data_IF_078546617069
#
_entry.id   IF_078546617069
#
_cell.length_a   1.000
_cell.length_b   1.000
_cell.length_c   1.000
_cell.angle_alpha   90.00
_cell.angle_beta   90.00
_cell.angle_gamma   90.00
#
_symmetry.space_group_name_H-M   'P 1'
#
loop_
_entity.id
_entity.type
_entity.pdbx_description
1 polymer ?
#
# COMPACT_ATOMS: atom_id res chain seq x y z
N UNK A 1 -27.55 -6.83 -5.31
CA UNK A 1 -28.27 -5.65 -4.76
C UNK A 1 -29.48 -5.58 -4.83
N UNK A 2 -30.04 -6.81 -5.58
CA UNK A 2 -32.06 -6.75 -6.00
C UNK A 2 -32.52 -7.88 -5.07
N UNK A 3 -31.79 -8.31 -3.88
CA UNK A 3 -32.72 -9.06 -3.17
C UNK A 3 -32.49 -8.19 -1.54
N UNK A 4 -32.44 -6.98 -1.28
CA UNK A 4 -32.13 -6.09 -0.10
C UNK A 4 -31.29 -6.01 0.56
N UNK A 5 -30.57 -4.95 1.13
CA UNK A 5 -29.29 -4.21 1.86
C UNK A 5 -28.34 -4.73 1.45
N UNK A 6 -28.24 -3.77 0.32
CA UNK A 6 -26.65 -3.25 -0.33
C UNK A 6 -25.82 -3.87 0.63
N UNK A 7 -24.62 -4.26 0.53
CA UNK A 7 -23.31 -4.96 1.24
C UNK A 7 -21.80 -3.73 0.66
N UNK A 8 -21.45 -2.69 1.01
CA UNK A 8 -20.57 -2.00 0.64
C UNK A 8 -19.34 -2.10 1.10
N UNK A 9 -18.51 -2.97 0.07
CA UNK A 9 -17.05 -3.47 0.33
C UNK A 9 -15.96 -2.36 -0.03
N UNK A 10 -15.42 -1.80 0.54
CA UNK A 10 -14.98 -0.52 0.55
C UNK A 10 -13.63 -0.61 -0.69
N UNK A 11 -13.20 -2.28 -0.27
CA UNK A 11 -12.16 -2.80 -0.84
C UNK A 11 -12.11 -3.01 -2.71
N UNK A 12 -13.31 -2.43 -2.97
CA UNK A 12 -13.53 -3.11 -4.54
C UNK A 12 -14.44 -2.47 -4.37
N UNK A 13 -14.63 -0.91 -4.31
CA UNK A 13 -14.97 0.52 -5.30
C UNK A 13 -14.00 1.05 -5.70
N UNK A 14 -14.57 1.13 -7.18
CA UNK A 14 -13.19 0.74 -8.26
C UNK A 14 -13.72 2.15 -9.11
N UNK A 15 -12.93 3.24 -9.41
CA UNK A 15 -13.16 3.92 -10.77
C UNK A 15 -12.90 3.13 -11.73
N UNK A 16 -13.39 2.91 -13.16
CA UNK A 16 -12.65 2.43 -14.07
C UNK A 16 -12.73 3.81 -15.15
N UNK A 17 -12.97 4.71 -14.44
CA UNK A 17 -13.11 6.10 -15.26
C UNK A 17 -12.60 7.34 -15.11
N UNK A 18 -12.89 8.04 -13.91
CA UNK A 18 -12.03 9.08 -13.02
C UNK A 18 -11.16 8.89 -12.04
N UNK A 19 -10.21 7.89 -12.31
CA UNK A 19 -9.53 7.01 -10.87
C UNK A 19 -8.72 7.95 -10.25
N UNK A 20 -7.68 8.09 -9.16
CA UNK A 20 -6.54 9.09 -8.70
C UNK A 20 -5.69 9.26 -9.63
N UNK A 21 -5.19 10.08 -9.13
CA UNK A 21 -3.99 10.76 -10.10
C UNK A 21 -2.40 9.99 -9.91
N UNK A 22 -2.15 10.20 -11.06
CA UNK A 22 -0.40 9.36 -10.84
C UNK A 22 0.13 9.38 -9.66
N UNK A 23 0.57 10.24 -8.56
CA UNK A 23 0.70 10.74 -7.55
C UNK A 23 0.11 9.35 -6.43
N UNK A 24 -0.52 9.56 -6.61
CA UNK A 24 -1.50 8.76 -5.44
C UNK A 24 -1.55 7.21 -6.30
N UNK A 25 -1.19 6.67 -7.18
CA UNK A 25 -0.97 5.41 -7.58
C UNK A 25 0.38 5.03 -7.05
N UNK A 26 1.79 5.82 -6.88
CA UNK A 26 2.59 5.61 -6.14
C UNK A 26 3.52 6.10 -5.02
N UNK A 27 2.63 6.74 -4.38
CA UNK A 27 2.85 6.82 -2.75
C UNK A 27 2.50 5.93 -2.06
N UNK A 28 1.63 4.74 -2.33
CA UNK A 28 1.68 3.86 -1.48
C UNK A 28 0.91 4.24 -0.30
N UNK A 29 1.08 3.57 0.56
CA UNK A 29 0.38 3.98 2.15
C UNK A 29 1.23 4.74 2.81
N UNK A 30 2.32 5.37 2.04
CA UNK A 30 2.88 6.36 2.47
C UNK A 30 3.95 5.89 4.22
N UNK A 31 4.37 4.96 4.17
CA UNK A 31 4.41 4.19 5.42
C UNK A 31 6.23 5.16 5.51
N UNK A 32 6.73 6.00 6.62
CA UNK A 32 7.76 6.01 6.60
C UNK A 32 7.97 7.84 6.21
N UNK A 33 6.88 7.99 5.43
CA UNK A 33 6.86 9.45 5.15
C UNK A 33 5.49 10.36 5.36
N UNK A 34 4.47 9.80 4.72
CA UNK A 34 3.41 10.54 4.80
C UNK A 34 1.99 9.83 5.88
N UNK A 35 2.61 8.76 6.56
CA UNK A 35 2.82 7.65 7.49
C UNK A 35 3.45 7.73 8.19
N UNK A 36 3.18 8.01 9.70
CA UNK A 36 4.38 6.96 10.50
C UNK A 36 3.37 6.47 12.20
N UNK A 37 3.69 5.62 12.46
CA UNK A 37 3.64 4.91 14.07
C UNK A 37 4.26 5.91 14.83
N UNK A 38 3.77 6.08 16.67
CA UNK A 38 4.17 6.53 16.89
C UNK A 38 3.86 5.51 18.32
N UNK A 39 4.98 5.40 19.20
CA UNK A 39 5.13 4.80 20.55
C UNK A 39 4.33 5.28 21.49
N UNK A 40 4.25 4.61 22.68
CA UNK A 40 3.94 5.77 24.29
C UNK A 40 5.17 6.29 24.61
N UNK A 41 6.07 5.61 24.10
CA UNK A 41 7.36 6.73 24.50
C UNK A 41 7.68 7.96 23.88
N UNK A 42 7.03 8.16 22.26
CA UNK A 42 6.98 9.16 21.88
C UNK A 42 8.08 8.79 19.97
N UNK A 43 8.05 7.40 20.01
CA UNK A 43 9.49 6.93 19.17
C UNK A 43 8.48 7.21 17.75
N UNK A 44 9.01 7.62 16.79
CA UNK A 44 8.87 7.68 15.18
C UNK A 44 9.15 6.16 14.62
N UNK A 45 8.44 5.51 14.23
CA UNK A 45 8.46 4.28 13.25
C UNK A 45 7.64 4.22 11.64
N UNK A 46 7.93 3.82 10.25
CA UNK A 46 7.40 3.43 9.29
C UNK A 46 6.14 3.33 9.55
N UNK A 47 5.71 2.33 9.94
CA UNK A 47 4.92 1.85 10.37
C UNK A 47 4.52 1.06 11.68
N UNK A 48 3.42 0.79 12.40
CA UNK A 48 3.19 -0.22 13.51
C UNK A 48 3.72 -1.39 12.82
N UNK A 49 3.95 -2.01 12.12
CA UNK A 49 4.51 -3.24 12.28
C UNK A 49 6.32 -3.46 12.01
N UNK A 50 7.01 -2.21 11.67
CA UNK A 50 7.84 -2.10 12.37
C UNK A 50 8.18 -1.17 14.14
N UNK A 51 7.30 -1.21 14.88
CA UNK A 51 7.52 -0.77 16.23
C UNK A 51 8.26 -2.18 17.08
N UNK A 52 9.45 -1.49 17.54
CA UNK A 52 10.12 -3.06 18.47
C UNK A 52 11.66 -3.06 17.53
N UNK A 53 11.49 -3.02 15.93
CA UNK A 53 12.81 -3.13 15.31
C UNK A 53 13.54 -1.67 15.17
N UNK A 54 14.65 -1.30 16.10
CA UNK A 54 15.71 -0.71 16.38
C UNK A 54 16.26 0.09 14.99
N UNK A 55 15.98 -0.87 14.07
CA UNK A 55 16.73 -0.53 13.06
C UNK A 55 15.93 0.52 11.57
N UNK A 56 14.34 0.90 12.02
CA UNK A 56 13.44 1.11 11.75
C UNK A 56 13.02 2.52 12.38
N UNK A 57 13.64 2.85 13.65
CA UNK A 57 13.57 4.19 14.94
C UNK A 57 13.76 4.82 14.08
N UNK A 58 12.92 5.85 13.09
CA UNK A 58 13.47 7.33 12.64
C UNK A 58 13.57 8.65 13.36
N UNK A 59 12.75 8.39 14.51
CA UNK A 59 13.17 9.52 15.53
C UNK A 59 12.26 9.35 17.03
N UNK A 60 11.90 10.55 16.99
CA UNK A 60 10.54 11.05 18.37
C UNK A 60 9.95 12.07 17.67
N UNK A 61 8.76 12.19 18.38
CA UNK A 61 7.87 13.14 18.65
C UNK A 61 8.43 14.66 18.76
N UNK A 62 9.52 14.55 19.68
CA UNK A 62 10.07 16.24 20.10
C UNK A 62 11.16 16.45 19.41
N UNK A 63 11.44 15.59 18.69
CA UNK A 63 13.16 16.07 17.84
C UNK A 63 12.88 15.72 16.09
N UNK A 64 11.46 15.48 16.17
CA UNK A 64 11.31 15.07 14.18
C UNK A 64 12.10 13.47 14.26
N UNK A 65 12.16 13.56 12.85
CA UNK A 65 12.85 12.56 11.83
C UNK A 65 14.17 12.84 12.56
N UNK A 66 15.17 11.95 12.28
CA UNK A 66 16.62 12.06 12.71
C UNK A 66 17.09 11.12 11.76
N UNK A 67 16.52 9.78 11.87
CA UNK A 67 16.98 8.80 10.42
C UNK A 67 16.95 9.02 9.09
N UNK A 68 17.05 9.83 8.87
CA UNK A 68 16.91 10.64 7.42
C UNK A 68 16.97 8.92 6.09
N UNK A 69 18.21 8.39 6.69
CA UNK A 69 18.08 7.37 5.60
C UNK A 69 17.38 6.04 5.34
N UNK A 70 16.66 5.55 6.59
CA UNK A 70 15.92 4.86 6.55
C UNK A 70 14.26 5.76 5.85
N UNK A 71 13.99 6.86 6.48
CA UNK A 71 13.04 7.43 5.79
C UNK A 71 13.23 7.90 4.27
N UNK A 72 14.76 8.10 3.77
CA UNK A 72 14.91 7.69 2.31
C UNK A 72 14.57 7.15 1.37
N UNK A 73 14.93 5.28 2.56
CA UNK A 73 14.66 3.90 1.81
C UNK A 73 13.34 4.13 1.37
N UNK A 74 11.93 3.89 2.37
CA UNK A 74 10.81 4.47 2.67
C UNK A 74 10.06 5.24 1.43
N UNK A 75 11.00 6.37 1.10
CA UNK A 75 10.44 6.83 0.11
C UNK A 75 10.34 6.54 -1.30
N UNK A 76 11.68 6.12 -1.48
CA UNK A 76 12.29 5.33 -2.66
C UNK A 76 11.39 4.55 -2.86
N UNK A 77 10.67 3.39 -1.74
CA UNK A 77 9.62 2.27 -2.04
C UNK A 77 8.75 2.61 -2.70
N UNK A 78 8.19 2.72 -3.95
CA UNK A 78 7.48 2.84 -4.54
C UNK A 78 7.16 1.03 -5.66
N UNK A 79 6.15 1.56 -7.07
CA UNK A 79 6.09 0.35 -7.54
C UNK A 79 7.29 0.36 -9.00
N UNK A 80 7.81 1.43 -8.99
CA UNK A 80 8.97 1.71 -9.91
C UNK A 80 10.11 1.10 -9.34
N UNK A 81 10.39 0.72 -7.69
CA UNK A 81 11.46 0.66 -7.34
C UNK A 81 11.61 -0.89 -6.96
N UNK A 82 10.87 -1.57 -7.64
CA UNK A 82 10.54 -3.10 -7.46
C UNK A 82 10.67 -3.79 -8.86
N UNK A 83 11.36 -4.85 -9.08
CA UNK A 83 11.43 -5.24 -10.89
C UNK A 83 10.22 -6.21 -11.46
N UNK A 84 10.10 -7.08 -10.52
CA UNK A 84 8.49 -7.79 -10.41
C UNK A 84 7.33 -6.39 -10.72
N UNK A 85 7.45 -5.67 -10.16
CA UNK A 85 5.88 -4.63 -11.11
C UNK A 85 6.15 -4.19 -12.39
N UNK A 86 7.68 -4.30 -12.51
CA UNK A 86 7.56 -3.58 -14.18
C UNK A 86 6.73 -4.11 -15.03
N UNK A 87 6.37 -5.17 -15.42
CA UNK A 87 5.20 -6.39 -16.00
C UNK A 87 4.34 -6.68 -15.50
N UNK A 88 3.94 -5.81 -13.99
CA UNK A 88 2.25 -6.59 -13.86
C UNK A 88 1.44 -5.39 -13.81
N UNK A 89 0.48 -6.09 -14.60
CA UNK A 89 -0.79 -5.21 -15.12
C UNK A 89 -1.37 -4.59 -13.71
N UNK A 90 -1.67 -5.08 -12.83
CA UNK A 90 -2.12 -4.67 -11.51
C UNK A 90 -1.50 -3.77 -10.84
N UNK A 91 0.08 -3.19 -10.87
CA UNK A 91 0.65 -2.37 -10.39
C UNK A 91 0.34 -0.76 -10.01
N UNK A 92 -0.55 -0.19 -10.68
CA UNK A 92 -1.02 1.04 -10.51
C UNK A 92 -2.14 0.83 -9.73
N UNK A 93 -2.82 -0.48 -9.14
CA UNK A 93 -3.89 -0.55 -8.43
C UNK A 93 -3.11 -0.98 -6.99
N UNK A 94 -2.31 -1.31 -7.20
CA UNK A 94 -1.36 -1.86 -5.68
C UNK A 94 -0.57 -0.87 -5.27
N UNK A 95 -0.04 -0.03 -5.84
CA UNK A 95 1.14 0.97 -5.94
C UNK A 95 2.31 0.20 -5.34
N UNK A 96 2.49 -1.24 -5.21
CA UNK A 96 3.73 -1.27 -4.92
C UNK A 96 3.37 -2.35 -3.69
N UNK A 97 2.52 -2.45 -3.30
CA UNK A 97 2.24 -3.55 -2.10
C UNK A 97 2.77 -2.91 -0.52
N UNK A 98 3.23 -3.77 0.13
CA UNK A 98 2.87 -3.31 1.75
C UNK A 98 4.27 -3.52 2.04
N UNK A 99 5.28 -2.40 2.74
CA UNK A 99 6.48 -2.45 2.71
C UNK A 99 6.89 -3.40 3.91
N UNK A 100 6.15 -3.55 4.82
CA UNK A 100 6.53 -4.52 6.00
C UNK A 100 6.41 -6.20 5.39
N UNK A 101 5.16 -6.35 5.08
CA UNK A 101 5.19 -7.76 4.52
C UNK A 101 6.43 -8.65 3.11
N UNK A 102 7.19 -7.00 2.42
CA UNK A 102 8.28 -6.94 1.55
C UNK A 102 9.47 -7.38 2.57
N UNK A 103 9.61 -6.70 3.63
CA UNK A 103 10.90 -6.76 4.38
C UNK A 103 10.89 -8.19 5.02
N UNK A 104 9.70 -8.24 5.97
CA UNK A 104 10.04 -9.95 6.52
C UNK A 104 9.79 -10.70 5.74
N UNK A 105 9.15 -11.26 4.42
CA UNK A 105 9.68 -11.95 3.23
C UNK A 105 10.76 -12.00 2.44
N UNK A 106 11.48 -11.04 2.35
CA UNK A 106 13.09 -10.69 1.78
C UNK A 106 13.40 -10.21 2.54
N UNK A 107 14.06 -9.60 3.81
CA UNK A 107 14.76 -8.70 4.33
C UNK A 107 14.74 -7.37 3.46
N UNK A 108 14.02 -6.69 2.48
CA UNK A 108 14.17 -5.64 2.01
C UNK A 108 12.81 -4.83 1.69
N UNK A 109 12.36 -3.62 2.52
CA UNK A 109 11.38 -3.27 1.61
C UNK A 109 10.88 -2.96 0.57
N UNK A 110 12.12 -3.18 -0.45
CA UNK A 110 12.03 -2.98 -1.92
C UNK A 110 11.86 -4.49 -2.72
N UNK A 111 11.64 -5.55 -1.86
CA UNK A 111 11.55 -7.31 -2.43
C UNK A 111 10.42 -7.14 -2.49
N UNK A 112 9.95 -8.41 -2.63
CA UNK A 112 8.09 -8.50 -3.20
C UNK A 112 7.46 -9.79 -2.63
N UNK A 113 6.49 -9.34 -1.94
CA UNK A 113 5.46 -10.44 -1.03
C UNK A 113 4.80 -11.23 -2.36
N UNK A 114 5.28 -12.23 -3.04
CA UNK A 114 4.48 -12.80 -4.14
C UNK A 114 3.17 -13.53 -3.53
N UNK A 115 2.63 -14.33 -2.42
CA UNK A 115 1.60 -14.61 -2.67
C UNK A 115 0.14 -13.58 -2.15
N UNK A 116 1.25 -12.21 -1.77
CA UNK A 116 0.11 -11.37 -1.25
C UNK A 116 -0.08 -10.30 -2.69
N UNK A 117 0.81 -10.53 -4.29
CA UNK A 117 0.64 -9.91 -4.82
C UNK A 117 -0.51 -10.92 -5.63
N UNK A 118 -0.39 -12.45 -5.41
CA UNK A 118 -1.28 -13.23 -6.04
C UNK A 118 -3.06 -12.65 -5.30
N UNK A 119 -3.35 -12.80 -4.14
CA UNK A 119 -4.46 -12.59 -3.52
C UNK A 119 -4.78 -10.70 -3.81
N UNK A 120 -3.91 -9.96 -4.17
CA UNK A 120 -4.12 -8.47 -4.79
C UNK A 120 -4.25 -8.68 -5.97
N UNK A 121 -4.07 -9.25 -7.31
CA UNK A 121 -4.52 -9.94 -8.44
C UNK A 121 -5.76 -10.51 -8.22
N UNK A 122 -6.11 -11.24 -7.45
CA UNK A 122 -7.81 -11.87 -7.43
C UNK A 122 -8.32 -10.85 -7.13
N UNK A 123 -8.16 -10.18 -6.00
CA UNK A 123 -9.23 -9.12 -5.67
C UNK A 123 -9.83 -8.02 -6.51
N UNK A 124 -8.68 -7.57 -7.29
CA UNK A 124 -8.61 -6.55 -8.41
C UNK A 124 -9.47 -7.26 -9.62
N UNK A 125 -8.93 -8.55 -10.12
CA UNK A 125 -10.58 -9.25 -10.93
C UNK A 125 -11.73 -8.60 -10.77
N UNK A 126 -11.75 -9.26 -9.14
CA UNK A 126 -13.15 -9.41 -8.79
C UNK A 126 -13.64 -8.03 -8.60
N UNK A 127 -13.05 -7.42 -8.11
CA UNK A 127 -13.76 -5.98 -8.20
C UNK A 127 -13.85 -5.16 -9.77
N UNK A 128 -12.96 -5.47 -10.41
CA UNK A 128 -13.44 -5.12 -12.12
C UNK A 128 -14.48 -5.76 -12.70
N UNK A 129 -15.23 -6.86 -12.08
CA UNK A 129 -15.87 -7.39 -12.73
C UNK A 129 -17.30 -6.78 -11.86
N UNK A 130 -17.34 -6.83 -10.51
CA UNK A 130 -18.06 -5.98 -9.87
C UNK A 130 -18.66 -4.84 -10.27
N UNK A 131 -17.79 -4.47 -10.57
CA UNK A 131 -17.78 -2.33 -11.19
C UNK A 131 -18.54 -2.48 -12.43
N UNK A 132 -17.93 -3.22 -13.28
CA UNK A 132 -18.45 -3.85 -14.77
C UNK A 132 -19.97 -4.26 -14.53
N UNK A 133 -20.05 -5.24 -13.76
CA UNK A 133 -21.48 -5.89 -13.44
C UNK A 133 -22.94 -4.56 -13.40
N UNK A 134 -22.15 -3.82 -12.22
CA UNK A 134 -22.84 -2.50 -11.12
C UNK A 134 -23.18 -1.73 -12.30
N UNK A 135 -22.12 -1.32 -14.25
CA UNK A 135 -22.49 -0.21 -14.79
C UNK A 135 -23.71 -0.67 -15.48
N UNK A 136 -23.51 -1.95 -15.51
CA UNK A 136 -24.56 -2.16 -17.14
C UNK A 136 -26.02 -2.89 -16.20
N UNK A 137 -26.11 -2.89 -14.77
CA UNK A 137 -27.10 -3.13 -14.36
C UNK A 137 -28.31 -2.10 -13.72
N UNK A 138 -27.26 -0.79 -13.80
CA UNK A 138 -28.15 0.54 -13.64
C UNK A 138 -28.12 1.58 -15.55
N UNK A 139 -27.34 0.82 -16.14
CA UNK A 139 -28.22 1.10 -17.39
C UNK A 139 -29.59 0.54 -17.60
#
# INVERSE_FOLDING_TARGET
>A
RKEGDPFTFYHYMIDLTGGPCIYKRISGCGSGTEYMAVTPWGDLYPCHQFVGEDGFKLGDVWKGVENTACQEDFMACNVYAREECRNCWARLYCSGGCAANAYHATGSVRGVYEAGCKLFRKRMECAIMAEIDRQFSEK
#
